data_IF_435728663500
#
_entry.id   IF_435728663500
#
_cell.length_a   1.000
_cell.length_b   1.000
_cell.length_c   1.000
_cell.angle_alpha   90.00
_cell.angle_beta   90.00
_cell.angle_gamma   90.00
#
_symmetry.space_group_name_H-M   'P 1'
#
loop_
_entity.id
_entity.type
_entity.pdbx_description
1 polymer ?
#
# COMPACT_ATOMS: atom_id res chain seq x y z
N UNK A 1 -11.62 -12.56 7.57
CA UNK A 1 -11.54 -13.08 6.25
C UNK A 1 -10.31 -12.71 5.18
N UNK A 2 -10.29 -12.03 4.94
CA UNK A 2 -8.85 -10.96 3.84
C UNK A 2 -7.83 -11.24 4.57
N UNK A 3 -7.14 -10.94 5.95
CA UNK A 3 -6.02 -10.97 6.75
C UNK A 3 -6.00 -12.18 6.95
N UNK A 4 -6.54 -13.07 7.04
CA UNK A 4 -5.70 -14.39 7.28
C UNK A 4 -5.26 -15.28 5.62
N UNK A 5 -6.16 -15.32 4.48
CA UNK A 5 -5.66 -15.23 3.32
C UNK A 5 -4.17 -14.43 3.05
N UNK A 6 -4.30 -13.61 3.14
CA UNK A 6 -2.71 -12.56 2.86
C UNK A 6 -2.00 -13.13 3.39
N UNK A 7 -1.88 -13.41 4.74
CA UNK A 7 -0.27 -13.42 5.63
C UNK A 7 -0.36 -15.09 6.67
N UNK A 8 -1.24 -15.83 6.12
CA UNK A 8 -1.17 -17.07 6.68
C UNK A 8 -0.59 -17.41 8.24
N UNK A 9 -1.19 -16.07 9.06
CA UNK A 9 -1.09 -16.14 10.59
C UNK A 9 -2.21 -15.97 11.28
N UNK A 10 -2.63 -16.68 12.47
CA UNK A 10 -4.37 -17.08 12.79
C UNK A 10 -3.98 -15.76 13.88
N UNK A 11 -3.04 -15.43 14.13
CA UNK A 11 -3.22 -14.22 15.02
C UNK A 11 -4.61 -12.64 14.74
N UNK A 12 -4.42 -12.80 13.49
CA UNK A 12 -5.21 -11.37 13.13
C UNK A 12 -4.11 -9.86 13.48
N UNK A 13 -2.97 -10.05 14.12
CA UNK A 13 -2.47 -8.88 14.40
C UNK A 13 -1.66 -8.44 12.74
N UNK A 14 -1.69 -7.74 12.27
CA UNK A 14 -0.88 -7.07 11.25
C UNK A 14 0.24 -6.48 11.25
N UNK A 15 0.16 -6.71 12.58
CA UNK A 15 1.67 -6.09 12.87
C UNK A 15 2.60 -7.05 13.06
N UNK A 16 2.40 -7.64 13.88
CA UNK A 16 3.03 -9.40 13.68
C UNK A 16 3.23 -9.54 12.54
N UNK A 17 2.41 -9.80 11.41
CA UNK A 17 2.74 -10.22 9.94
C UNK A 17 3.39 -9.70 9.18
N UNK A 18 3.57 -8.22 9.47
CA UNK A 18 4.60 -7.69 8.72
C UNK A 18 6.02 -7.75 9.18
N UNK A 19 5.95 -7.87 10.89
CA UNK A 19 7.14 -8.11 11.49
C UNK A 19 8.11 -9.14 10.57
N UNK A 20 7.00 -10.69 10.82
CA UNK A 20 7.77 -11.87 9.94
C UNK A 20 8.16 -11.58 8.77
N UNK A 21 7.30 -10.78 7.99
CA UNK A 21 7.74 -10.68 6.42
C UNK A 21 9.19 -9.85 6.26
N UNK A 22 9.88 -9.00 7.16
CA UNK A 22 10.52 -8.59 7.35
C UNK A 22 12.19 -9.20 7.89
N UNK A 23 11.75 -10.29 8.30
CA UNK A 23 13.08 -10.82 8.96
C UNK A 23 14.17 -10.81 8.15
N UNK A 24 13.91 -11.29 7.11
CA UNK A 24 14.53 -12.11 6.00
C UNK A 24 15.40 -10.43 5.23
N UNK A 25 14.31 -9.80 4.43
CA UNK A 25 14.38 -8.53 3.61
C UNK A 25 13.33 -7.36 4.24
N UNK A 26 13.79 -6.30 4.18
CA UNK A 26 12.41 -5.55 4.28
C UNK A 26 11.17 -5.16 2.94
N UNK A 27 9.99 -5.86 3.33
CA UNK A 27 9.54 -6.25 2.06
C UNK A 27 8.50 -5.21 2.12
N UNK A 28 7.90 -5.03 3.98
CA UNK A 28 6.74 -3.81 3.88
C UNK A 28 7.40 -2.99 4.86
N UNK A 29 6.97 -1.72 4.84
CA UNK A 29 7.13 -0.68 5.68
C UNK A 29 6.37 0.44 5.77
N UNK A 30 5.77 -0.13 6.97
CA UNK A 30 4.15 1.21 7.54
C UNK A 30 4.99 2.21 7.83
N UNK A 31 4.20 3.62 7.05
CA UNK A 31 5.08 4.92 7.53
C UNK A 31 3.94 5.66 8.49
N UNK A 32 4.52 7.28 8.76
CA UNK A 32 3.22 7.32 9.39
C UNK A 32 2.57 8.52 8.55
N UNK A 33 2.79 9.05 8.08
CA UNK A 33 2.15 9.84 6.93
C UNK A 33 2.19 9.70 5.26
N UNK A 34 1.63 10.62 4.74
CA UNK A 34 1.14 10.54 3.25
C UNK A 34 2.66 11.30 2.52
N UNK A 35 3.50 12.43 3.12
CA UNK A 35 4.67 12.58 2.71
C UNK A 35 5.66 11.53 2.69
N UNK A 36 5.48 10.88 4.04
CA UNK A 36 6.79 9.66 4.25
C UNK A 36 6.25 9.06 3.01
N UNK A 37 5.30 8.42 2.78
CA UNK A 37 5.20 7.28 1.65
C UNK A 37 5.55 7.75 0.70
N UNK A 38 5.12 9.04 0.29
CA UNK A 38 5.78 9.62 -1.07
C UNK A 38 6.95 9.92 -1.88
N UNK A 39 7.81 10.48 -0.70
CA UNK A 39 9.22 10.06 -0.01
C UNK A 39 9.80 8.84 -0.18
N UNK A 40 9.30 8.09 0.05
CA UNK A 40 9.81 6.57 0.13
C UNK A 40 9.55 5.76 -1.04
N UNK A 41 8.71 6.31 -1.87
CA UNK A 41 8.28 5.51 -3.12
C UNK A 41 9.66 6.22 -4.45
N UNK A 42 9.14 7.56 -4.25
CA UNK A 42 10.22 8.25 -5.16
C UNK A 42 11.67 7.88 -4.89
N UNK A 43 12.22 8.11 -3.74
CA UNK A 43 13.71 7.44 -3.31
C UNK A 43 14.08 6.16 -3.61
N UNK A 44 12.87 4.97 -3.79
CA UNK A 44 13.43 3.36 -4.09
C UNK A 44 12.58 3.24 -4.90
N UNK A 45 13.68 2.82 -5.63
CA UNK A 45 13.21 2.24 -7.23
C UNK A 45 12.57 0.75 -7.26
N UNK A 46 11.72 0.89 -7.55
CA UNK A 46 10.08 -0.42 -7.20
C UNK A 46 9.60 -0.68 -6.68
N UNK A 47 9.56 0.21 -5.52
CA UNK A 47 8.50 0.54 -4.34
C UNK A 47 7.12 0.66 -4.89
N UNK A 48 6.10 0.62 -4.11
CA UNK A 48 5.07 0.57 -4.50
C UNK A 48 4.00 1.13 -3.14
N UNK A 49 2.90 2.37 -3.37
CA UNK A 49 2.74 2.43 -1.91
C UNK A 49 0.98 2.84 -2.24
N UNK A 50 0.42 2.71 -0.86
CA UNK A 50 -1.13 2.93 -1.26
C UNK A 50 -1.55 4.43 -0.43
N UNK A 51 -2.17 4.94 -0.69
CA UNK A 51 -1.93 6.60 -0.47
C UNK A 51 -3.63 7.11 -0.98
N UNK A 52 -4.01 8.26 0.14
CA UNK A 52 -5.13 9.04 -0.69
C UNK A 52 -4.98 9.72 -1.70
N UNK A 53 -6.19 9.17 -2.58
CA UNK A 53 -6.31 9.83 -3.95
C UNK A 53 -6.05 11.46 -4.10
N UNK A 54 -6.11 12.14 -3.03
CA UNK A 54 -6.34 13.94 -2.99
C UNK A 54 -5.07 14.09 -2.66
N UNK A 55 -3.94 13.36 -1.91
CA UNK A 55 -2.82 13.60 -1.27
C UNK A 55 -1.27 13.06 -2.35
N UNK A 56 -1.47 13.01 -3.96
CA UNK A 56 -0.98 12.36 -4.95
C UNK A 56 -0.67 13.71 -5.44
N UNK A 57 1.02 13.79 -5.68
CA UNK A 57 1.60 14.31 -6.32
C UNK A 57 2.59 14.64 -7.19
N UNK A 58 3.16 15.55 -8.15
CA UNK A 58 3.91 14.88 -9.09
C UNK A 58 5.44 13.54 -8.96
N UNK A 59 5.66 13.73 -7.70
CA UNK A 59 6.74 13.00 -6.69
C UNK A 59 6.38 11.64 -7.57
N UNK A 60 5.14 10.69 -7.27
CA UNK A 60 4.91 9.43 -8.09
C UNK A 60 4.11 9.70 -9.38
N UNK A 61 3.79 7.73 -9.55
CA UNK A 61 3.01 7.92 -10.85
C UNK A 61 1.79 7.03 -10.07
N UNK A 62 0.90 7.57 -10.85
CA UNK A 62 -0.18 6.30 -10.38
C UNK A 62 -0.83 5.28 -10.70
N UNK A 63 -0.83 3.92 -10.86
CA UNK A 63 -1.24 2.73 -11.37
C UNK A 63 -2.38 2.34 -11.58
N UNK A 64 -2.73 1.56 -12.67
CA UNK A 64 -3.98 1.24 -13.09
C UNK A 64 -4.29 0.21 -12.11
N UNK A 65 -5.31 -0.42 -12.17
CA UNK A 65 -6.01 -1.18 -11.48
C UNK A 65 -6.89 -1.67 -12.23
N UNK A 66 -6.83 -3.18 -12.84
CA UNK A 66 -7.79 -3.55 -14.07
C UNK A 66 -8.35 -2.53 -15.03
N UNK A 67 -7.28 -2.25 -15.44
CA UNK A 67 -7.17 -0.79 -16.60
C UNK A 67 -7.81 0.24 -16.46
N UNK A 68 -8.28 0.54 -14.59
CA UNK A 68 -8.69 1.90 -13.84
C UNK A 68 -8.08 2.73 -13.42
N UNK A 69 -8.45 4.33 -13.19
CA UNK A 69 -8.23 4.95 -12.32
C UNK A 69 -8.60 5.20 -11.70
N UNK A 70 -8.51 5.99 -10.35
CA UNK A 70 -9.15 5.98 -8.62
C UNK A 70 -10.24 6.77 -9.56
N UNK A 71 -10.20 7.84 -10.05
CA UNK A 71 -11.65 8.20 -10.24
C UNK A 71 -12.65 7.79 -11.36
N UNK A 72 -12.10 6.69 -11.93
CA UNK A 72 -12.78 5.63 -13.03
C UNK A 72 -14.44 4.73 -12.46
N UNK A 73 -15.27 4.96 -13.01
CA UNK A 73 -16.58 4.10 -12.50
C UNK A 73 -16.11 2.86 -12.01
N UNK A 74 -16.20 1.87 -10.98
CA UNK A 74 -15.93 0.27 -10.80
C UNK A 74 -14.47 0.37 -10.33
N UNK A 75 -13.71 1.61 -9.71
CA UNK A 75 -12.23 1.53 -9.59
C UNK A 75 -12.61 0.77 -7.58
N UNK A 76 -11.21 -0.56 -7.94
CA UNK A 76 -12.01 -1.50 -7.05
C UNK A 76 -10.70 -1.15 -5.41
N UNK A 77 -10.10 -0.17 -5.22
CA UNK A 77 -9.48 0.58 -4.25
C UNK A 77 -10.36 1.75 -4.05
N UNK A 78 -11.55 1.73 -4.31
CA UNK A 78 -12.14 2.88 -3.69
C UNK A 78 -12.28 2.97 -2.62
N UNK A 79 -11.88 3.80 -1.34
CA UNK A 79 -12.88 3.85 0.06
C UNK A 79 -14.08 3.54 0.20
N UNK A 80 -14.51 3.33 1.06
CA UNK A 80 -16.17 3.22 1.42
C UNK A 80 -16.26 4.24 2.36
N UNK A 81 -17.07 5.48 1.75
CA UNK A 81 -17.34 6.46 2.78
C UNK A 81 -18.64 6.24 3.11
#
# INVERSE_FOLDING_TARGET
MAVQKLFGDSSGDPRAAIAKLNESHVTVKIVASDEDLLHLVETTPGAVGIIDVYSINSSVKVLRVDGKLPFDVGYALRGNY
#
